data_IF_480266312178
#
_entry.id   IF_480266312178
#
_cell.length_a   1.000
_cell.length_b   1.000
_cell.length_c   1.000
_cell.angle_alpha   90.00
_cell.angle_beta   90.00
_cell.angle_gamma   90.00
#
_symmetry.space_group_name_H-M   'P 1'
#
loop_
_entity.id
_entity.type
_entity.pdbx_description
1 polymer ?
#
# COMPACT_ATOMS: atom_id res chain seq x y z
N UNK A 1 11.85 12.75 0.82
CA UNK A 1 11.37 11.56 0.71
C UNK A 1 10.47 11.37 -0.21
N UNK A 2 9.23 11.38 0.92
CA UNK A 2 8.36 11.02 -0.23
C UNK A 2 8.03 11.54 -1.50
N UNK A 3 7.98 12.79 -1.48
CA UNK A 3 7.78 13.81 -2.98
C UNK A 3 8.42 13.32 -3.75
N UNK A 4 9.74 12.61 -3.62
CA UNK A 4 10.49 12.10 -4.62
C UNK A 4 10.40 10.84 -4.88
N UNK A 5 10.10 9.88 -4.14
CA UNK A 5 9.19 8.79 -4.49
C UNK A 5 7.84 8.84 -5.11
N UNK A 6 7.24 9.40 -5.02
CA UNK A 6 6.35 9.55 -5.88
C UNK A 6 6.26 10.39 -7.24
N UNK A 7 7.15 10.87 -7.33
CA UNK A 7 7.59 11.61 -8.67
C UNK A 7 8.50 10.19 -9.56
N UNK A 8 9.09 9.57 -8.93
CA UNK A 8 9.85 8.43 -9.42
C UNK A 8 8.88 7.36 -10.15
N UNK A 9 7.71 7.11 -8.97
CA UNK A 9 7.00 6.19 -9.07
C UNK A 9 5.91 6.48 -10.58
N UNK A 10 5.88 7.48 -10.63
CA UNK A 10 4.60 8.19 -11.83
C UNK A 10 5.63 8.29 -13.27
N UNK A 11 6.69 7.66 -13.28
CA UNK A 11 7.48 7.73 -14.49
C UNK A 11 7.58 6.12 -14.84
N UNK A 12 7.13 5.46 -13.71
CA UNK A 12 7.27 3.94 -13.90
C UNK A 12 6.18 3.39 -14.98
N UNK A 13 6.43 2.75 -16.25
CA UNK A 13 5.61 2.48 -16.83
C UNK A 13 4.72 0.76 -16.33
N UNK A 14 3.75 0.70 -16.14
CA UNK A 14 3.90 -0.67 -15.39
C UNK A 14 4.07 -1.00 -14.43
N UNK A 15 3.98 -0.51 -13.30
CA UNK A 15 4.81 -0.91 -12.12
C UNK A 15 4.42 -2.03 -11.07
N UNK A 16 5.33 -3.13 -11.04
CA UNK A 16 5.69 -4.69 -10.51
C UNK A 16 5.47 -4.76 -9.38
N UNK A 17 4.79 -5.42 -8.81
CA UNK A 17 4.25 -5.53 -7.05
C UNK A 17 5.32 -4.87 -6.77
N UNK A 18 6.74 -5.27 -6.69
CA UNK A 18 7.68 -4.84 -5.68
C UNK A 18 7.59 -2.86 -5.40
N UNK A 19 7.35 -2.86 -6.65
CA UNK A 19 7.53 -1.55 -6.63
C UNK A 19 6.14 -0.07 -5.87
N UNK A 20 5.21 -1.36 -6.29
CA UNK A 20 3.67 -0.89 -5.15
C UNK A 20 4.31 -1.22 -3.90
N UNK A 21 4.51 -2.34 -3.17
CA UNK A 21 5.13 -2.37 -1.91
C UNK A 21 6.04 -1.79 -1.66
N UNK A 22 7.40 -1.17 -2.05
CA UNK A 22 8.16 0.13 -1.59
C UNK A 22 7.33 1.10 -1.28
N UNK A 23 6.31 1.40 -2.31
CA UNK A 23 5.83 3.20 -2.35
C UNK A 23 4.65 2.92 -1.17
N UNK A 24 4.45 1.54 -0.74
CA UNK A 24 2.89 1.21 0.37
C UNK A 24 3.99 1.61 1.70
N UNK A 25 4.83 1.16 1.96
CA UNK A 25 5.64 1.24 2.97
C UNK A 25 6.59 2.41 2.81
N UNK A 26 6.70 3.58 2.17
CA UNK A 26 7.45 4.68 2.01
C UNK A 26 6.26 5.72 2.27
N UNK A 27 4.89 5.50 2.13
CA UNK A 27 3.98 6.48 2.24
C UNK A 27 3.47 5.78 4.12
N UNK A 28 3.74 4.49 4.46
CA UNK A 28 3.44 3.91 5.30
C UNK A 28 4.43 4.79 6.29
N UNK A 29 5.45 4.82 6.55
CA UNK A 29 6.21 5.43 7.08
C UNK A 29 6.40 6.84 7.55
N UNK A 30 5.28 7.36 6.26
CA UNK A 30 5.23 8.62 6.96
C UNK A 30 3.96 8.97 7.39
N UNK A 31 3.09 7.89 7.54
CA UNK A 31 2.16 8.23 8.17
C UNK A 31 0.90 8.70 7.33
N UNK A 32 1.27 8.56 6.14
CA UNK A 32 0.07 9.00 4.57
C UNK A 32 -0.85 7.61 3.95
N UNK A 33 -1.10 6.72 5.50
CA UNK A 33 -1.73 5.77 5.38
C UNK A 33 -2.76 5.42 4.51
N UNK A 34 -3.60 6.39 4.38
CA UNK A 34 -4.45 5.95 3.80
C UNK A 34 -4.16 6.00 1.94
N UNK A 35 -3.26 7.11 1.63
CA UNK A 35 -2.67 7.14 0.90
C UNK A 35 -1.95 5.81 -0.10
N UNK A 36 -1.39 5.25 0.90
CA UNK A 36 -0.64 3.88 1.17
C UNK A 36 -2.00 2.49 0.45
N UNK A 37 -3.18 2.63 1.12
CA UNK A 37 -4.61 2.23 1.17
C UNK A 37 -5.04 2.06 -0.58
N UNK A 38 -5.03 3.63 -0.64
CA UNK A 38 -5.51 4.05 -2.48
C UNK A 38 -4.65 3.37 -3.30
N UNK A 39 -3.32 3.39 -3.39
CA UNK A 39 -2.07 2.95 -4.05
C UNK A 39 -2.17 1.81 -4.14
N UNK A 40 -2.62 0.43 -3.08
CA UNK A 40 -2.64 -0.40 -2.96
C UNK A 40 -4.02 -0.72 -3.95
N UNK A 41 -5.28 -0.32 -3.41
CA UNK A 41 -6.83 -1.03 -4.24
C UNK A 41 -6.89 -0.21 -5.47
N UNK A 42 -5.72 0.77 -6.33
CA UNK A 42 -5.37 1.17 -7.58
C UNK A 42 -4.49 0.30 -8.00
N UNK A 43 -3.57 -0.64 -7.36
CA UNK A 43 -2.64 -1.31 -8.46
C UNK A 43 -3.11 -1.79 -9.76
N UNK A 44 -2.13 -2.06 -10.89
CA UNK A 44 -2.52 -2.84 -11.86
C UNK A 44 -1.56 -4.09 -12.08
N UNK A 45 -0.94 -4.30 -10.77
CA UNK A 45 -0.68 -5.69 -10.64
C UNK A 45 -1.39 -6.37 -9.63
N UNK A 46 -1.36 -7.80 -9.19
CA UNK A 46 -1.89 -8.50 -8.60
C UNK A 46 -1.52 -8.52 -6.75
N UNK A 47 -2.07 -7.84 -5.68
CA UNK A 47 -1.54 -7.97 -4.91
C UNK A 47 -1.07 -9.04 -4.04
N UNK A 48 0.20 -9.32 -3.14
CA UNK A 48 0.29 -10.39 -2.38
C UNK A 48 0.24 -10.24 -0.92
N UNK A 49 -0.15 -10.80 -0.30
CA UNK A 49 0.02 -11.29 0.95
C UNK A 49 1.30 -9.82 2.01
N UNK A 50 2.45 -9.78 1.15
CA UNK A 50 3.21 -8.76 1.47
C UNK A 50 3.04 -7.34 1.65
N UNK A 51 2.66 -6.89 0.74
CA UNK A 51 2.06 -5.53 0.54
C UNK A 51 0.53 -5.05 1.73
N UNK A 52 -0.42 -6.19 2.30
CA UNK A 52 -1.36 -5.91 3.21
C UNK A 52 -0.38 -5.67 4.43
N UNK A 53 0.93 -6.91 4.68
CA UNK A 53 1.17 -6.51 5.45
C UNK A 53 2.24 -5.11 5.81
N UNK A 54 2.32 -4.90 4.88
CA UNK A 54 3.10 -3.37 4.72
C UNK A 54 2.25 -1.89 5.31
N UNK A 55 0.82 -2.82 4.80
CA UNK A 55 -0.24 -1.50 5.19
C UNK A 55 -0.69 -1.79 6.16
N UNK A 56 -0.71 -3.31 6.80
CA UNK A 56 -0.99 -2.95 8.39
C UNK A 56 -0.02 -2.82 9.21
N UNK A 57 1.06 -2.89 9.21
CA UNK A 57 2.01 -1.96 9.92
C UNK A 57 2.15 -0.71 10.39
N UNK A 58 2.07 -0.25 8.79
CA UNK A 58 1.79 1.11 8.99
C UNK A 58 0.20 1.58 9.37
N UNK A 59 -0.31 0.88 9.82
CA UNK A 59 -1.71 0.85 10.04
C UNK A 59 -1.62 1.02 11.53
N UNK A 60 -0.78 0.29 12.24
CA UNK A 60 -0.59 -0.25 13.86
C UNK A 60 0.29 0.86 14.03
N UNK A 61 1.52 1.08 13.69
CA UNK A 61 2.71 2.52 13.72
C UNK A 61 1.97 3.55 14.19
N UNK A 62 0.86 3.88 12.77
CA UNK A 62 0.06 5.21 13.44
C UNK A 62 -1.53 5.01 13.75
N UNK A 63 -1.75 4.60 14.30
CA UNK A 63 -3.10 3.97 14.87
C UNK A 63 -4.52 4.04 13.93
N UNK A 64 -4.18 3.72 12.84
CA UNK A 64 -5.00 3.60 11.92
C UNK A 64 -5.64 2.55 12.22
N UNK A 65 -6.62 2.00 12.96
CA UNK A 65 -7.80 1.39 12.80
C UNK A 65 -8.79 1.07 11.74
N UNK A 66 -9.17 2.49 11.90
CA UNK A 66 -10.73 2.42 10.60
C UNK A 66 -9.81 1.92 8.89
N UNK A 67 -8.50 2.17 8.82
CA UNK A 67 -7.93 1.45 7.44
C UNK A 67 -7.53 -0.13 7.89
N UNK A 68 -7.41 -0.14 8.62
CA UNK A 68 -6.83 -1.65 9.43
C UNK A 68 -8.38 -2.35 9.09
N UNK A 69 -9.37 -2.36 9.49
CA UNK A 69 -10.60 -2.60 9.51
C UNK A 69 -11.28 -3.21 7.73
N UNK A 70 -10.32 -2.13 6.95
CA UNK A 70 -11.11 -1.95 5.25
C UNK A 70 -10.56 -3.46 4.74
N UNK A 71 -9.06 -3.93 5.13
CA UNK A 71 -7.67 -4.64 4.64
C UNK A 71 -8.52 -5.99 4.61
N UNK A 72 -9.20 -6.49 5.29
CA UNK A 72 -9.97 -7.88 4.98
C UNK A 72 -10.86 -7.57 3.86
N UNK A 73 -11.39 -6.88 3.65
CA UNK A 73 -12.94 -6.75 2.81
C UNK A 73 -11.71 -6.33 1.11
N UNK A 74 -10.38 -6.08 1.40
CA UNK A 74 -9.70 -5.66 -0.04
C UNK A 74 -9.14 -7.29 -0.35
N UNK A 75 -8.63 -7.99 0.81
CA UNK A 75 -7.36 -9.02 0.40
C UNK A 75 -9.15 -9.86 -0.09
N UNK A 76 -10.40 -10.39 0.87
CA UNK A 76 -11.16 -11.05 0.43
C UNK A 76 -11.62 -10.56 -1.42
N UNK A 77 -11.31 -9.29 -2.05
CA UNK A 77 -11.50 -8.78 -3.53
C UNK A 77 -10.43 -9.30 -3.98
N UNK A 78 -9.32 -9.52 -4.02
CA UNK A 78 -7.93 -10.17 -4.69
C UNK A 78 -7.92 -11.88 -4.46
N UNK A 79 -8.93 -12.47 -3.79
CA UNK A 79 -9.31 -13.95 -3.15
C UNK A 79 -8.11 -14.47 -2.15
N UNK A 80 -7.08 -13.22 -1.98
CA UNK A 80 -6.05 -13.36 -0.70
C UNK A 80 -6.03 -13.82 0.26
N UNK A 81 -5.76 -15.33 0.72
CA UNK A 81 -6.32 -15.79 2.02
C UNK A 81 -5.30 -15.56 2.70
#
# INVERSE_FOLDING_TARGET
MVGEGRRVFARVPRPALQHYTCMVEMLGRAGEVEEAERLLAGMQARPDRVIFAALLAACRVHGRVDVAERVPGLMRRYSIA
#
